data_IF_509246317113
#
_entry.id   IF_509246317113
#
_cell.length_a   1.000
_cell.length_b   1.000
_cell.length_c   1.000
_cell.angle_alpha   90.00
_cell.angle_beta   90.00
_cell.angle_gamma   90.00
#
_symmetry.space_group_name_H-M   'P 1'
#
loop_
_entity.id
_entity.type
_entity.pdbx_description
1 polymer ?
#
# COMPACT_ATOMS: atom_id res chain seq x y z
N UNK A 1 -45.74 68.90 -32.91
CA UNK A 1 -46.32 68.44 -31.98
C UNK A 1 -46.45 66.99 -32.16
N UNK A 2 -45.82 65.59 -31.65
CA UNK A 2 -44.69 65.54 -30.35
C UNK A 2 -43.89 64.46 -31.05
N UNK A 3 -42.60 64.26 -30.48
CA UNK A 3 -41.72 63.17 -30.47
C UNK A 3 -41.32 62.64 -29.27
N UNK A 4 -42.06 61.12 -29.55
CA UNK A 4 -42.04 60.47 -28.48
C UNK A 4 -40.37 59.84 -28.34
N UNK A 5 -40.13 59.75 -26.63
CA UNK A 5 -39.02 59.74 -26.37
C UNK A 5 -39.34 58.30 -25.81
N UNK A 6 -38.85 56.93 -26.17
CA UNK A 6 -38.87 55.42 -25.75
C UNK A 6 -37.60 55.26 -25.06
N UNK A 7 -38.13 55.39 -23.73
CA UNK A 7 -37.36 54.55 -22.49
C UNK A 7 -36.95 53.38 -22.70
N UNK A 8 -35.70 53.22 -22.96
CA UNK A 8 -35.23 51.68 -22.92
C UNK A 8 -34.71 51.34 -21.38
N UNK A 9 -35.45 50.87 -20.76
CA UNK A 9 -34.58 50.33 -19.44
C UNK A 9 -33.56 48.91 -19.61
N UNK A 10 -32.28 48.59 -18.99
CA UNK A 10 -31.66 47.68 -19.33
C UNK A 10 -32.13 46.41 -18.35
N UNK A 11 -32.34 45.03 -18.90
CA UNK A 11 -33.12 44.32 -17.48
C UNK A 11 -31.13 44.15 -17.36
N UNK A 12 -31.01 43.83 -15.93
CA UNK A 12 -30.12 42.93 -15.37
C UNK A 12 -30.25 41.58 -15.42
N UNK A 13 -29.72 40.40 -16.14
CA UNK A 13 -29.69 39.73 -15.74
C UNK A 13 -28.44 38.95 -14.78
N UNK A 14 -29.09 39.08 -13.20
CA UNK A 14 -28.40 38.41 -12.12
C UNK A 14 -28.19 36.89 -12.97
N UNK A 15 -27.14 35.93 -13.04
CA UNK A 15 -26.46 35.41 -12.91
C UNK A 15 -26.12 34.41 -11.90
N UNK A 16 -26.98 34.08 -11.18
CA UNK A 16 -26.99 33.39 -9.87
C UNK A 16 -25.89 31.88 -10.12
N UNK A 17 -24.74 32.38 -9.53
CA UNK A 17 -23.89 30.99 -9.38
C UNK A 17 -24.58 29.74 -8.39
N UNK A 18 -25.12 28.95 -8.85
CA UNK A 18 -25.83 27.91 -7.70
C UNK A 18 -24.44 27.17 -7.60
N UNK A 19 -23.47 27.67 -6.54
CA UNK A 19 -22.68 26.70 -5.61
C UNK A 19 -23.31 25.39 -5.44
N UNK A 20 -22.88 24.52 -5.87
CA UNK A 20 -23.16 22.79 -5.08
C UNK A 20 -22.67 22.89 -3.75
N UNK A 21 -23.61 21.70 -2.79
CA UNK A 21 -23.26 22.26 -1.81
C UNK A 21 -21.62 21.42 -1.63
N UNK A 22 -20.97 21.46 -1.59
CA UNK A 22 -20.05 20.47 -0.95
C UNK A 22 -20.68 19.51 0.16
N UNK A 23 -20.38 18.18 -0.45
CA UNK A 23 -20.99 17.44 0.53
C UNK A 23 -20.68 17.07 1.65
N UNK A 24 -21.51 17.21 2.82
CA UNK A 24 -20.26 17.02 4.56
C UNK A 24 -20.10 15.72 4.47
N UNK A 25 -18.64 15.38 3.53
CA UNK A 25 -17.96 14.29 4.18
C UNK A 25 -18.00 14.14 5.36
N UNK A 26 -18.11 13.15 6.48
CA UNK A 26 -17.92 12.59 7.97
C UNK A 26 -16.55 12.98 7.78
N UNK A 27 -16.38 13.34 9.01
CA UNK A 27 -14.70 13.45 9.13
C UNK A 27 -14.11 12.26 9.22
N UNK A 28 -12.73 12.48 8.87
CA UNK A 28 -11.48 11.91 8.39
C UNK A 28 -11.09 11.28 10.30
N UNK A 29 -11.72 9.63 9.66
CA UNK A 29 -10.85 9.60 11.12
C UNK A 29 -9.35 8.41 11.33
N UNK A 30 -8.46 9.43 11.85
CA UNK A 30 -6.84 8.78 11.38
C UNK A 30 -6.27 7.95 12.75
N UNK A 31 -6.24 6.79 11.84
CA UNK A 31 -5.49 5.80 12.68
C UNK A 31 -3.85 6.19 12.86
N UNK A 32 -3.18 7.18 12.12
CA UNK A 32 -2.04 7.57 12.05
C UNK A 32 -2.21 8.55 11.59
N UNK A 33 -1.63 9.75 12.37
CA UNK A 33 -1.41 11.39 12.17
C UNK A 33 -0.20 11.54 13.27
N UNK A 34 0.13 13.02 12.23
CA UNK A 34 1.64 13.32 13.03
C UNK A 34 0.94 14.89 14.50
N UNK A 35 1.46 14.50 15.26
CA UNK A 35 0.26 14.78 16.24
C UNK A 35 -0.95 14.27 17.04
N UNK A 36 -1.02 13.21 16.18
CA UNK A 36 -2.34 12.26 17.47
C UNK A 36 -1.55 11.37 17.96
N UNK A 37 -2.72 11.50 19.01
CA UNK A 37 -2.40 10.60 20.08
C UNK A 37 -3.69 9.48 20.59
N UNK A 38 -3.95 8.43 20.96
CA UNK A 38 -2.84 7.38 20.19
C UNK A 38 -2.14 7.17 18.50
N UNK A 39 -0.63 7.17 18.37
CA UNK A 39 -0.39 6.89 16.96
C UNK A 39 0.07 5.35 16.86
N UNK A 40 -0.35 4.67 16.41
CA UNK A 40 0.25 3.40 16.35
C UNK A 40 1.72 3.38 15.01
N UNK A 41 1.93 4.00 14.46
CA UNK A 41 2.77 4.64 13.60
C UNK A 41 4.14 5.03 13.98
N UNK A 42 4.24 5.47 15.46
CA UNK A 42 4.84 6.54 15.75
C UNK A 42 4.99 5.68 17.20
N UNK A 43 6.60 5.12 17.91
CA UNK A 43 6.61 4.12 18.36
C UNK A 43 8.44 3.49 18.56
N UNK A 44 8.86 2.76 19.70
CA UNK A 44 10.12 2.07 19.20
C UNK A 44 10.42 1.64 18.16
N UNK A 45 11.33 1.94 17.45
CA UNK A 45 11.91 1.51 16.98
C UNK A 45 13.24 0.31 16.73
N UNK A 46 13.55 0.35 18.16
CA UNK A 46 14.63 -0.62 18.89
C UNK A 46 14.16 -2.03 18.13
N UNK A 47 15.23 -2.40 17.24
CA UNK A 47 15.17 -3.99 16.69
C UNK A 47 15.90 -5.05 17.37
N UNK A 48 15.73 -6.31 17.64
CA UNK A 48 17.16 -7.34 17.77
C UNK A 48 16.85 -7.54 16.52
N UNK A 49 18.66 -8.16 16.07
CA UNK A 49 19.08 -8.34 15.25
C UNK A 49 19.32 -9.60 15.43
N UNK A 50 19.01 -10.72 14.89
CA UNK A 50 19.68 -12.41 15.11
C UNK A 50 20.33 -12.59 14.04
N UNK A 51 21.44 -13.45 14.56
CA UNK A 51 22.12 -14.22 13.48
C UNK A 51 22.70 -15.59 13.47
N UNK A 52 22.62 -16.22 12.89
CA UNK A 52 23.19 -17.95 12.46
C UNK A 52 23.86 -18.31 13.52
N UNK A 53 25.54 -17.57 13.94
CA UNK A 53 26.55 -17.70 13.85
C UNK A 53 26.94 -16.96 15.74
N UNK A 54 26.51 -16.02 15.65
CA UNK A 54 26.95 -15.18 16.70
C UNK A 54 26.00 -14.54 17.86
N UNK A 55 25.79 -13.42 18.57
CA UNK A 55 24.87 -12.99 19.74
C UNK A 55 24.07 -12.34 18.99
N UNK A 56 22.99 -12.27 19.18
CA UNK A 56 21.96 -10.85 19.26
C UNK A 56 22.96 -9.55 19.68
N UNK A 57 22.29 -8.72 18.30
CA UNK A 57 22.55 -7.49 18.75
C UNK A 57 21.42 -6.63 18.69
N UNK A 58 20.97 -5.63 19.88
CA UNK A 58 20.31 -4.61 19.35
C UNK A 58 20.45 -3.22 18.81
N UNK A 59 19.99 -2.86 17.97
CA UNK A 59 19.96 -1.63 16.86
C UNK A 59 19.04 -0.80 17.69
N UNK A 60 18.88 0.81 17.39
CA UNK A 60 17.66 1.66 17.43
C UNK A 60 18.05 2.50 16.24
N UNK A 61 16.80 1.90 15.07
CA UNK A 61 16.71 2.63 13.72
C UNK A 61 15.99 4.52 14.44
N UNK A 62 16.33 5.03 13.62
CA UNK A 62 15.88 6.81 14.44
C UNK A 62 14.83 7.13 13.73
N UNK A 63 13.78 7.43 14.16
CA UNK A 63 12.54 7.93 13.27
C UNK A 63 13.10 9.49 12.58
N UNK A 64 12.39 10.03 11.83
CA UNK A 64 12.94 11.14 11.22
C UNK A 64 12.60 12.09 11.64
N UNK A 65 12.76 13.27 11.98
CA UNK A 65 12.34 14.41 13.37
C UNK A 65 11.44 15.00 12.31
N UNK A 66 11.94 15.64 11.01
CA UNK A 66 12.04 16.65 9.85
C UNK A 66 12.05 15.47 8.53
N UNK A 67 10.91 14.71 8.46
CA UNK A 67 11.10 14.08 6.77
C UNK A 67 10.62 15.01 5.93
N UNK A 68 11.45 15.17 4.72
CA UNK A 68 11.13 16.20 3.77
C UNK A 68 9.60 15.70 2.63
N UNK A 69 9.47 13.92 3.02
CA UNK A 69 7.88 13.38 2.63
C UNK A 69 7.64 12.70 3.35
N UNK A 70 6.17 12.36 2.74
CA UNK A 70 4.81 11.95 3.97
C UNK A 70 4.76 10.43 3.01
N UNK A 71 4.20 9.56 3.80
CA UNK A 71 4.04 8.35 3.46
C UNK A 71 2.37 8.47 3.84
N UNK A 72 1.20 8.15 2.94
CA UNK A 72 -0.34 7.92 3.16
C UNK A 72 -0.51 6.32 2.65
N UNK A 73 -0.46 5.30 4.17
CA UNK A 73 -1.02 4.15 3.88
C UNK A 73 -2.42 3.82 4.71
N UNK A 74 -2.33 2.99 3.01
CA UNK A 74 -4.56 2.59 3.45
C UNK A 74 -3.86 1.05 3.56
N UNK A 75 -4.81 0.16 4.72
CA UNK A 75 -4.41 -0.97 5.23
C UNK A 75 -5.01 -2.13 4.99
N UNK A 76 -4.73 -3.52 4.93
CA UNK A 76 -5.55 -4.41 4.17
C UNK A 76 -6.70 -4.77 4.72
N UNK A 77 -7.45 -5.83 4.39
CA UNK A 77 -8.37 -6.36 5.13
C UNK A 77 -7.88 -7.03 6.40
N UNK A 78 -8.27 -6.97 7.35
CA UNK A 78 -7.84 -7.12 8.85
C UNK A 78 -9.32 -7.36 9.62
N UNK A 79 -10.11 -6.36 9.40
CA UNK A 79 -11.73 -6.65 10.25
C UNK A 79 -12.00 -7.79 10.41
N UNK A 80 -12.47 -8.44 11.90
CA UNK A 80 -13.20 -9.65 11.97
C UNK A 80 -14.96 -9.42 12.31
N UNK A 81 -15.39 -7.97 11.65
CA UNK A 81 -16.35 -7.59 12.11
C UNK A 81 -17.57 -8.23 10.90
N UNK A 82 -18.78 -8.51 11.57
CA UNK A 82 -19.80 -9.79 10.77
C UNK A 82 -20.65 -9.68 10.03
N UNK A 83 -20.26 -8.11 9.72
CA UNK A 83 -20.62 -7.35 8.39
C UNK A 83 -19.67 -7.60 7.13
N UNK A 84 -20.66 -6.85 6.19
CA UNK A 84 -19.90 -7.43 4.43
C UNK A 84 -18.52 -5.90 4.69
N UNK A 85 -19.05 -5.08 4.74
CA UNK A 85 -18.28 -3.84 5.12
C UNK A 85 -18.20 -3.39 6.95
N UNK A 86 -16.75 -3.63 6.97
CA UNK A 86 -15.99 -3.00 8.76
C UNK A 86 -17.02 -1.24 9.23
N UNK A 87 -16.91 -0.92 10.02
CA UNK A 87 -17.23 0.64 10.13
C UNK A 87 -15.74 0.81 10.79
N UNK A 88 -16.25 2.16 10.62
CA UNK A 88 -14.52 3.44 10.94
C UNK A 88 -13.95 3.38 12.25
N UNK A 89 -14.37 2.06 13.30
CA UNK A 89 -13.53 1.92 14.86
C UNK A 89 -12.01 1.00 14.43
N UNK A 90 -11.74 2.14 15.32
CA UNK A 90 -9.98 1.41 15.60
C UNK A 90 -9.74 0.08 16.52
N UNK A 91 -10.25 -0.57 15.49
CA UNK A 91 -10.19 -2.32 16.09
C UNK A 91 -8.24 -2.63 16.65
N UNK A 92 -8.16 -3.73 17.49
CA UNK A 92 -6.94 -4.06 18.04
C UNK A 92 -6.35 -4.64 16.69
N UNK A 93 -6.71 -5.37 15.51
CA UNK A 93 -6.65 -5.45 14.31
C UNK A 93 -5.84 -4.45 13.54
N UNK A 94 -6.95 -3.47 12.85
CA UNK A 94 -6.12 -2.30 12.17
C UNK A 94 -5.20 -1.68 12.64
N UNK A 95 -4.86 -1.64 14.13
CA UNK A 95 -4.05 -1.00 14.78
C UNK A 95 -2.73 -1.91 14.61
N UNK A 96 -2.44 -3.32 15.19
CA UNK A 96 -1.73 -4.22 15.18
C UNK A 96 -0.97 -3.86 13.73
N UNK A 97 -1.80 -4.40 12.23
CA UNK A 97 -1.49 -4.40 11.15
C UNK A 97 -0.54 -3.44 10.52
N UNK A 98 -0.93 -2.24 10.88
CA UNK A 98 -0.70 -0.73 10.69
C UNK A 98 1.03 -0.56 11.92
N UNK A 99 0.94 -0.92 12.69
CA UNK A 99 2.58 -1.24 12.99
C UNK A 99 3.68 -2.45 12.61
N UNK A 100 2.88 -3.07 12.06
CA UNK A 100 3.36 -3.97 11.36
C UNK A 100 3.79 -3.84 10.01
N UNK A 101 2.69 -3.01 9.16
CA UNK A 101 3.37 -2.85 7.60
C UNK A 101 4.12 -1.62 7.31
N UNK A 102 3.09 -0.57 8.87
CA UNK A 102 3.19 0.67 7.99
C UNK A 102 4.73 1.88 9.09
N UNK A 103 4.67 1.52 10.21
CA UNK A 103 5.56 1.86 11.49
C UNK A 103 6.69 2.32 11.00
N UNK A 104 7.57 1.20 10.61
CA UNK A 104 8.94 1.33 10.35
C UNK A 104 9.16 2.26 8.90
N UNK A 105 7.97 2.96 8.08
CA UNK A 105 8.31 3.88 7.79
C UNK A 105 8.67 5.48 7.89
N UNK A 106 8.59 5.43 9.57
CA UNK A 106 8.66 6.39 10.09
C UNK A 106 10.41 6.82 10.24
N UNK A 107 11.52 6.18 9.50
CA UNK A 107 12.63 6.41 9.86
C UNK A 107 12.72 7.22 8.34
N UNK A 108 11.64 7.62 7.57
CA UNK A 108 11.92 8.35 5.98
C UNK A 108 10.83 9.16 6.16
N UNK A 109 9.48 9.04 6.51
CA UNK A 109 8.33 10.06 5.95
C UNK A 109 7.43 9.94 7.60
N UNK A 110 6.38 11.25 7.51
CA UNK A 110 5.55 11.05 8.04
C UNK A 110 4.20 10.51 7.81
N UNK A 111 3.65 9.38 8.88
CA UNK A 111 2.73 8.42 8.60
C UNK A 111 1.44 8.73 8.41
N UNK A 112 0.58 9.32 7.68
CA UNK A 112 -0.60 9.17 7.71
C UNK A 112 -1.68 8.00 7.22
N UNK A 113 -2.75 7.64 8.30
CA UNK A 113 -3.21 6.13 7.94
C UNK A 113 -4.54 6.54 8.09
N UNK A 114 -5.26 6.44 7.42
CA UNK A 114 -6.83 6.37 7.46
C UNK A 114 -7.60 5.24 7.78
N UNK A 115 -9.31 5.33 8.70
CA UNK A 115 -9.73 4.69 8.78
C UNK A 115 -10.71 4.56 8.13
N UNK A 116 -10.54 3.11 7.18
CA UNK A 116 -11.87 2.93 6.19
C UNK A 116 -12.90 1.71 6.31
N UNK A 117 -13.66 2.17 5.78
CA UNK A 117 -14.25 0.78 5.56
C UNK A 117 -14.24 -0.61 5.16
N UNK A 118 -13.52 -0.87 5.17
CA UNK A 118 -13.19 -2.35 4.22
C UNK A 118 -13.66 -3.27 4.37
N UNK A 119 -13.77 -4.34 2.87
CA UNK A 119 -14.83 -5.46 3.43
C UNK A 119 -13.57 -6.74 4.27
N UNK A 120 -14.71 -7.27 5.24
CA UNK A 120 -14.55 -7.42 6.05
C UNK A 120 -13.38 -9.53 5.58
N UNK A 121 -12.57 -10.24 6.76
CA UNK A 121 -12.25 -11.41 6.31
C UNK A 121 -13.64 -12.26 6.32
N UNK A 122 -14.80 -12.01 6.61
CA UNK A 122 -15.92 -12.79 6.81
C UNK A 122 -15.92 -12.85 5.40
N UNK A 123 -16.54 -11.98 4.74
CA UNK A 123 -16.88 -11.36 3.45
C UNK A 123 -15.62 -12.00 2.69
N UNK A 124 -15.04 -12.07 2.42
CA UNK A 124 -13.51 -12.96 1.86
C UNK A 124 -13.49 -14.07 2.05
N UNK A 125 -13.44 -14.43 2.94
CA UNK A 125 -13.46 -16.27 3.24
C UNK A 125 -14.63 -16.87 3.64
N UNK A 126 -16.20 -16.14 3.63
CA UNK A 126 -17.36 -16.77 3.51
C UNK A 126 -17.93 -16.93 2.59
N UNK A 127 -19.23 -17.13 2.12
CA UNK A 127 -20.25 -16.93 1.43
C UNK A 127 -20.68 -15.64 0.65
N UNK A 128 -20.59 -14.85 1.13
CA UNK A 128 -20.93 -13.32 1.18
C UNK A 128 -20.17 -12.97 -0.10
N UNK A 129 -20.88 -12.14 -0.67
CA UNK A 129 -20.32 -11.71 -2.00
C UNK A 129 -20.11 -10.37 -1.81
N UNK A 130 -19.24 -9.61 -2.02
CA UNK A 130 -19.08 -8.04 -2.07
C UNK A 130 -19.93 -7.28 -3.17
N UNK A 131 -19.87 -6.70 -2.88
CA UNK A 131 -20.78 -5.70 -4.24
C UNK A 131 -20.26 -4.69 -4.51
N UNK A 132 -20.17 -4.09 -5.83
CA UNK A 132 -19.80 -2.70 -5.93
C UNK A 132 -20.01 -1.17 -4.90
N UNK A 133 -21.00 -1.28 -4.59
CA UNK A 133 -21.48 -0.38 -3.86
C UNK A 133 -20.84 -0.56 -2.62
N UNK A 134 -20.59 -1.75 -1.44
CA UNK A 134 -20.37 -1.75 -0.60
C UNK A 134 -18.03 -1.51 -0.65
N UNK A 135 -18.01 -2.15 -1.87
CA UNK A 135 -16.25 -1.57 -2.65
C UNK A 135 -16.32 0.01 -2.57
N UNK A 136 -17.39 0.68 -3.08
CA UNK A 136 -17.43 2.38 -3.43
C UNK A 136 -16.96 2.66 -2.14
N UNK A 137 -17.85 2.61 -0.88
CA UNK A 137 -17.56 2.52 0.47
C UNK A 137 -16.25 2.95 0.89
N UNK A 138 -15.37 1.91 0.67
CA UNK A 138 -14.14 2.08 1.40
C UNK A 138 -13.16 2.90 0.31
N UNK A 139 -13.54 3.06 -0.91
CA UNK A 139 -12.46 3.88 -2.03
C UNK A 139 -13.45 5.37 -1.77
N UNK A 140 -14.53 5.54 -1.18
CA UNK A 140 -14.62 6.63 -0.75
C UNK A 140 -14.12 7.56 0.43
N UNK A 141 -14.04 6.87 1.04
CA UNK A 141 -13.67 7.31 2.60
C UNK A 141 -11.92 7.21 2.35
N UNK A 142 -11.43 6.69 2.05
CA UNK A 142 -10.20 7.13 1.50
C UNK A 142 -9.83 7.89 0.59
N UNK A 143 -10.27 8.09 -0.71
CA UNK A 143 -10.05 9.46 -0.81
C UNK A 143 -10.68 10.88 -0.59
N UNK A 144 -11.47 10.99 0.00
CA UNK A 144 -11.75 12.03 1.08
C UNK A 144 -10.83 12.46 2.18
N UNK A 145 -10.23 11.07 2.85
CA UNK A 145 -9.23 11.37 3.74
C UNK A 145 -7.72 11.70 2.73
N UNK A 146 -7.78 11.19 1.88
CA UNK A 146 -6.19 11.85 0.96
C UNK A 146 -6.89 13.26 0.64
N UNK A 147 -7.77 13.80 0.08
CA UNK A 147 -8.29 15.06 0.01
C UNK A 147 -7.82 15.68 1.15
N UNK A 148 -8.48 15.84 2.49
CA UNK A 148 -8.05 16.50 3.94
C UNK A 148 -5.99 16.01 3.58
N UNK A 149 -5.42 15.28 3.54
CA UNK A 149 -4.03 15.11 3.72
C UNK A 149 -3.65 15.97 2.75
N UNK A 150 -3.63 16.04 1.60
CA UNK A 150 -3.05 16.79 0.56
C UNK A 150 -3.51 18.32 1.10
N UNK A 151 -4.86 18.91 1.30
CA UNK A 151 -5.51 20.44 1.91
C UNK A 151 -4.15 20.62 3.18
N UNK A 152 -3.88 19.63 3.72
CA UNK A 152 -2.98 19.71 5.03
C UNK A 152 -1.52 19.76 4.87
N UNK A 153 -0.95 19.31 3.13
CA UNK A 153 0.20 19.18 3.20
C UNK A 153 1.03 19.42 1.64
N UNK A 154 0.23 20.82 1.45
CA UNK A 154 0.69 21.52 -0.24
C UNK A 154 1.93 20.99 -0.39
N UNK A 155 1.91 20.87 -1.22
CA UNK A 155 3.16 20.67 -2.19
C UNK A 155 4.51 19.67 -1.82
N UNK A 156 3.98 18.85 -0.56
CA UNK A 156 4.91 17.91 0.04
C UNK A 156 4.83 16.64 -0.64
N UNK A 157 5.78 16.49 -0.89
CA UNK A 157 6.04 15.22 -1.19
C UNK A 157 5.60 13.53 -1.08
N UNK A 158 4.76 12.63 -1.45
CA UNK A 158 3.74 11.69 -1.19
C UNK A 158 4.68 10.52 -1.36
N UNK A 159 4.51 9.23 -0.42
CA UNK A 159 4.54 7.89 -0.82
C UNK A 159 3.22 7.01 -0.48
N UNK A 160 2.61 6.54 -1.66
CA UNK A 160 1.62 5.67 -1.28
C UNK A 160 1.77 4.10 -1.21
N UNK A 161 1.07 3.94 0.53
CA UNK A 161 1.27 2.82 0.61
C UNK A 161 0.19 1.84 0.71
N UNK A 162 -0.38 0.50 -0.05
CA UNK A 162 -0.73 -0.44 0.16
C UNK A 162 -0.55 -1.73 0.54
N UNK A 163 -1.37 -2.64 1.11
CA UNK A 163 -1.06 -4.34 0.81
C UNK A 163 -2.63 -4.44 0.77
N UNK A 164 -3.07 -6.06 -0.04
CA UNK A 164 -4.03 -6.56 -0.53
C UNK A 164 -4.94 -5.41 -1.17
N UNK A 165 -6.12 -5.48 -0.20
CA UNK A 165 -7.08 -4.55 -0.63
C UNK A 165 -6.57 -2.66 -0.26
N UNK A 166 -5.94 -2.39 0.82
CA UNK A 166 -5.63 -1.05 0.06
C UNK A 166 -4.65 -0.93 -1.23
N UNK A 167 -4.23 -1.48 -1.32
CA UNK A 167 -3.46 -1.41 -2.94
C UNK A 167 -4.24 -1.53 -3.88
N UNK A 168 -5.09 -2.32 -3.32
CA UNK A 168 -6.37 -2.16 -4.86
C UNK A 168 -7.30 -0.82 -4.59
N UNK A 169 -7.69 -0.42 -3.48
CA UNK A 169 -8.05 1.11 -3.41
C UNK A 169 -7.25 2.45 -4.04
N UNK A 170 -6.05 2.19 -3.54
CA UNK A 170 -4.87 2.93 -4.06
C UNK A 170 -4.57 2.80 -5.36
N UNK A 171 -4.83 1.99 -5.84
CA UNK A 171 -4.62 1.77 -7.71
C UNK A 171 -5.54 2.55 -8.10
N UNK A 172 -6.99 2.49 -7.66
CA UNK A 172 -7.77 3.13 -8.11
C UNK A 172 -7.86 4.48 -7.59
N UNK A 173 -7.28 5.13 -6.66
CA UNK A 173 -7.34 6.24 -6.15
C UNK A 173 -6.16 6.88 -7.48
N UNK A 174 -5.30 6.19 -7.60
CA UNK A 174 -3.87 6.91 -9.01
C UNK A 174 -4.52 7.02 -9.74
N UNK A 175 -5.58 6.39 -10.37
CA UNK A 175 -5.88 6.29 -11.90
C UNK A 175 -7.56 7.55 -11.89
N UNK A 176 -7.81 7.70 -10.34
CA UNK A 176 -8.89 8.55 -10.99
C UNK A 176 -8.25 10.09 -10.37
N UNK A 177 -7.75 9.77 -9.40
CA UNK A 177 -7.26 11.31 -8.46
C UNK A 177 -5.94 11.96 -9.55
N UNK A 178 -5.23 11.08 -8.62
CA UNK A 178 -3.82 11.70 -9.02
C UNK A 178 -3.52 11.42 -10.64
N UNK A 179 -3.45 10.13 -10.90
CA UNK A 179 -2.70 10.29 -12.65
C UNK A 179 -3.42 11.71 -13.63
N UNK A 180 -4.75 11.68 -13.40
CA UNK A 180 -5.10 12.83 -14.73
C UNK A 180 -5.09 14.39 -14.08
N UNK A 181 -3.69 14.50 -13.08
CA UNK A 181 -3.53 15.90 -12.42
C UNK A 181 -2.19 15.89 -12.54
N UNK A 182 -1.70 16.57 -13.03
CA UNK A 182 0.25 16.62 -13.29
C UNK A 182 0.50 17.13 -11.74
N UNK A 183 -0.10 17.77 -11.44
CA UNK A 183 0.99 18.18 -9.98
C UNK A 183 0.62 16.93 -8.56
N UNK A 184 -0.62 16.39 -8.37
CA UNK A 184 -0.16 15.21 -8.32
C UNK A 184 0.71 14.31 -8.17
N UNK A 185 0.63 13.85 -10.12
CA UNK A 185 1.22 13.33 -10.56
C UNK A 185 2.84 13.31 -9.75
N UNK A 186 3.45 15.06 -10.21
CA UNK A 186 4.92 15.96 -9.95
C UNK A 186 5.07 15.39 -7.92
N UNK A 187 4.50 15.26 -7.25
CA UNK A 187 4.30 15.38 -5.93
C UNK A 187 4.09 13.95 -5.34
N UNK A 188 4.10 12.81 -6.47
CA UNK A 188 4.70 11.39 -6.04
C UNK A 188 5.42 11.01 -6.25
N UNK A 189 6.43 10.51 -4.56
CA UNK A 189 7.40 10.19 -5.06
C UNK A 189 7.52 8.41 -5.14
N UNK A 190 6.64 7.95 -4.73
CA UNK A 190 6.55 6.51 -5.07
C UNK A 190 4.77 6.08 -4.31
N UNK A 191 4.69 4.94 -5.49
CA UNK A 191 3.21 3.92 -4.82
C UNK A 191 3.94 2.50 -4.51
N UNK A 192 3.83 1.94 -3.33
CA UNK A 192 4.21 0.82 -2.88
C UNK A 192 3.09 -0.06 -3.23
N UNK A 193 2.21 -0.84 -3.74
CA UNK A 193 1.13 -1.49 -4.20
C UNK A 193 1.70 -2.70 -4.06
N UNK A 194 1.54 -3.27 -2.64
CA UNK A 194 2.04 -4.40 -2.45
C UNK A 194 0.56 -5.52 -2.20
N UNK A 195 0.88 -7.19 -2.52
CA UNK A 195 0.34 -7.87 -2.72
C UNK A 195 -1.31 -7.68 -3.22
N UNK A 196 -1.50 -6.84 -4.23
CA UNK A 196 -1.85 -6.83 -5.37
C UNK A 196 -1.38 -6.83 -6.84
N UNK A 197 -2.25 -6.21 -8.04
CA UNK A 197 -1.42 -6.58 -9.27
C UNK A 197 -2.52 -5.46 -9.93
N UNK A 198 -1.04 -4.62 -10.07
CA UNK A 198 -0.74 -3.46 -11.39
C UNK A 198 -0.94 -4.42 -12.25
N UNK A 199 -1.57 -3.80 -13.64
CA UNK A 199 -1.16 -4.56 -15.22
C UNK A 199 -0.28 -3.39 -15.52
N UNK A 200 0.56 -4.44 -16.29
CA UNK A 200 1.12 -3.33 -17.65
C UNK A 200 1.04 -4.50 -18.92
N UNK A 201 1.30 -3.89 -20.15
CA UNK A 201 1.33 -4.90 -20.83
C UNK A 201 3.32 -5.56 -20.90
N UNK A 202 2.94 -7.04 -21.51
CA UNK A 202 4.43 -7.57 -21.03
C UNK A 202 5.52 -6.63 -21.93
N UNK A 203 6.08 -6.71 -21.09
CA UNK A 203 7.81 -6.23 -21.50
C UNK A 203 7.78 -4.46 -21.34
N UNK A 204 7.10 -4.08 -21.08
CA UNK A 204 6.46 -2.49 -20.84
C UNK A 204 6.47 -2.08 -19.23
N UNK A 205 6.13 -0.97 -18.99
CA UNK A 205 6.56 -0.24 -17.64
C UNK A 205 5.42 0.60 -17.55
N UNK A 206 4.69 0.81 -18.65
CA UNK A 206 3.37 1.80 -18.70
C UNK A 206 2.49 1.15 -19.61
N UNK A 207 1.19 1.46 -19.61
CA UNK A 207 -0.16 1.45 -20.85
C UNK A 207 -0.67 0.49 -20.07
N UNK A 208 -0.91 0.18 -18.50
CA UNK A 208 -2.03 -0.90 -18.41
C UNK A 208 -3.17 0.00 -17.37
N UNK A 209 -2.63 -0.74 -16.13
CA UNK A 209 -3.47 0.01 -14.89
C UNK A 209 -3.15 1.97 -14.84
N UNK A 210 -2.07 2.00 -15.25
CA UNK A 210 -1.25 3.36 -14.93
C UNK A 210 -1.01 3.67 -16.42
N UNK A 211 -1.12 4.86 -17.32
CA UNK A 211 -0.67 5.64 -18.42
C UNK A 211 0.75 6.25 -18.57
N UNK A 212 0.72 6.75 -17.42
CA UNK A 212 1.94 8.23 -16.87
C UNK A 212 2.51 7.73 -15.70
N UNK A 213 2.51 6.71 -14.99
CA UNK A 213 3.38 5.90 -13.78
C UNK A 213 3.75 4.71 -13.71
N UNK A 214 5.08 4.87 -14.39
CA UNK A 214 5.82 3.63 -14.88
C UNK A 214 6.19 2.65 -13.32
N UNK A 215 6.38 1.96 -14.16
CA UNK A 215 7.13 0.99 -12.89
C UNK A 215 8.72 1.01 -12.58
N UNK A 216 8.76 1.26 -11.20
CA UNK A 216 10.07 1.62 -10.97
C UNK A 216 11.57 0.60 -10.96
N UNK A 217 12.43 1.29 -11.71
CA UNK A 217 13.64 0.37 -12.50
C UNK A 217 14.64 0.57 -11.79
N UNK A 218 15.04 1.75 -10.77
CA UNK A 218 16.03 2.09 -10.03
C UNK A 218 15.74 2.98 -8.81
N UNK A 219 16.52 2.60 -8.00
CA UNK A 219 16.54 3.37 -6.43
C UNK A 219 16.22 4.52 -6.33
N UNK A 220 16.78 5.62 -7.16
CA UNK A 220 16.39 6.85 -7.37
C UNK A 220 15.30 7.72 -8.14
N UNK A 221 14.56 6.66 -8.73
CA UNK A 221 13.76 6.90 -9.48
C UNK A 221 12.30 7.66 -9.09
N UNK A 222 11.71 8.22 -9.02
CA UNK A 222 10.09 9.03 -8.13
C UNK A 222 9.18 9.14 -9.23
N UNK A 223 8.03 9.58 -9.06
CA UNK A 223 7.16 8.93 -9.74
C UNK A 223 6.54 7.60 -10.05
N UNK A 224 6.63 6.85 -10.18
CA UNK A 224 6.82 5.48 -10.09
C UNK A 224 6.36 4.07 -9.28
N UNK A 225 5.75 3.14 -9.52
CA UNK A 225 5.29 2.62 -8.90
C UNK A 225 5.97 0.94 -8.42
N UNK A 226 5.92 0.06 -7.37
CA UNK A 226 6.64 -1.07 -6.89
C UNK A 226 5.60 -1.89 -6.45
N UNK A 227 5.30 -2.61 -7.59
CA UNK A 227 3.89 -3.90 -6.82
C UNK A 227 4.90 -5.03 -7.36
N UNK A 228 4.02 -5.93 -6.60
CA UNK A 228 4.67 -7.46 -6.45
C UNK A 228 3.56 -8.43 -5.33
N UNK A 229 3.45 -9.93 -5.70
CA UNK A 229 3.14 -10.71 -4.70
C UNK A 229 3.94 -11.92 -4.16
N UNK A 230 4.32 -12.17 -3.72
CA UNK A 230 5.32 -13.26 -3.02
C UNK A 230 4.51 -14.63 -2.56
N UNK A 231 5.56 -15.34 -3.92
CA UNK A 231 5.39 -17.09 -3.28
C UNK A 231 7.16 -17.74 -2.80
N UNK A 232 7.09 -18.82 -2.99
CA UNK A 232 7.96 -19.57 -2.86
C UNK A 232 8.34 -20.92 -3.84
N UNK A 233 6.85 -20.55 -4.49
CA UNK A 233 6.67 -22.12 -5.05
C UNK A 233 5.64 -21.58 -6.63
N UNK A 234 5.78 -22.52 -7.60
CA UNK A 234 5.03 -21.94 -8.45
C UNK A 234 3.92 -22.10 -8.24
N UNK A 235 3.15 -20.54 -8.95
CA UNK A 235 1.56 -20.39 -8.58
C UNK A 235 0.68 -20.73 -8.66
N UNK A 236 -0.52 -21.38 -8.08
CA UNK A 236 -1.39 -21.84 -9.25
C UNK A 236 -2.51 -20.76 -9.73
N UNK A 237 -3.69 -21.26 -11.03
CA UNK A 237 -3.88 -20.76 -11.84
C UNK A 237 -5.06 -19.00 -10.44
N UNK A 238 -5.68 -19.93 -9.72
CA UNK A 238 -6.36 -18.99 -8.94
C UNK A 238 -5.30 -18.57 -7.73
N UNK A 239 -4.92 -17.11 -8.37
CA UNK A 239 -3.50 -16.54 -7.56
C UNK A 239 -3.21 -15.46 -7.56
N UNK A 240 -2.64 -14.61 -6.34
CA UNK A 240 -2.18 -13.63 -6.60
C UNK A 240 -1.34 -13.04 -7.42
N UNK A 241 -0.80 -12.15 -7.76
CA UNK A 241 0.05 -11.65 -9.18
C UNK A 241 -0.07 -12.04 -10.43
N UNK A 242 -1.46 -12.09 -10.69
CA UNK A 242 -2.25 -12.23 -12.33
C UNK A 242 -2.99 -10.65 -12.64
N UNK A 243 -2.96 -10.72 -13.39
CA UNK A 243 -4.16 -9.59 -14.00
C UNK A 243 -5.59 -10.21 -13.81
N UNK A 244 -6.42 -9.86 -13.39
CA UNK A 244 -7.72 -10.18 -13.25
C UNK A 244 -7.88 -9.30 -14.30
N UNK A 245 -9.04 -9.60 -15.44
CA UNK A 245 -9.46 -8.75 -16.71
C UNK A 245 -11.04 -7.93 -16.46
N UNK A 246 -11.63 -8.94 -15.39
CA UNK A 246 -13.43 -8.64 -15.28
C UNK A 246 -12.96 -7.53 -14.68
N UNK A 247 -14.26 -6.71 -15.27
CA UNK A 247 -14.81 -5.04 -14.86
C UNK A 247 -13.38 -4.34 -15.13
N UNK A 248 -12.25 -4.21 -16.05
CA UNK A 248 -11.55 -3.99 -16.06
C UNK A 248 -11.31 -2.69 -17.54
N UNK A 249 -11.25 -1.58 -17.56
CA UNK A 249 -10.80 -0.78 -18.62
C UNK A 249 -9.52 -1.05 -19.41
N UNK A 250 -9.00 -2.55 -19.30
CA UNK A 250 -7.62 -2.74 -20.00
C UNK A 250 -8.07 -3.26 -21.69
N UNK A 251 -6.98 -2.46 -22.36
CA UNK A 251 -7.74 -2.89 -24.10
C UNK A 251 -7.39 -4.67 -23.99
N UNK A 252 -8.76 -5.43 -24.53
CA UNK A 252 -8.93 -6.90 -24.68
C UNK A 252 -7.91 -7.31 -25.28
N UNK A 253 -7.37 -6.48 -26.75
CA UNK A 253 -6.26 -7.10 -27.47
C UNK A 253 -4.42 -7.08 -26.68
N UNK A 254 -4.38 -6.15 -26.08
CA UNK A 254 -3.29 -6.28 -25.52
C UNK A 254 -3.02 -7.53 -24.44
N UNK A 255 -1.90 -8.46 -24.91
CA UNK A 255 -1.61 -9.21 -23.46
C UNK A 255 -0.83 -8.32 -22.24
N UNK A 256 -1.45 -8.59 -21.04
CA UNK A 256 -1.09 -7.72 -20.01
C UNK A 256 -0.59 -8.95 -19.00
N UNK A 257 0.72 -8.26 -18.24
CA UNK A 257 1.21 -8.68 -16.73
C UNK A 257 0.94 -8.25 -15.32
N UNK A 258 1.25 -8.81 -14.73
CA UNK A 258 0.95 -8.32 -13.15
C UNK A 258 2.56 -7.72 -13.35
N UNK A 259 2.66 -6.48 -12.47
CA UNK A 259 3.70 -5.99 -12.29
C UNK A 259 4.44 -6.75 -10.78
N UNK A 260 5.93 -6.83 -11.12
CA UNK A 260 6.89 -7.21 -10.17
C UNK A 260 8.31 -6.20 -10.36
N UNK A 261 8.28 -5.44 -9.20
CA UNK A 261 9.23 -5.21 -8.67
C UNK A 261 10.22 -5.76 -7.47
N UNK A 262 11.25 -5.83 -7.63
CA UNK A 262 11.60 -6.37 -6.80
C UNK A 262 12.93 -5.30 -6.05
N UNK A 263 12.16 -5.04 -4.95
CA UNK A 263 12.82 -4.02 -4.30
C UNK A 263 13.91 -3.76 -3.46
N UNK A 264 14.71 -4.59 -3.44
CA UNK A 264 16.01 -5.34 -3.20
C UNK A 264 17.22 -5.31 -4.34
N UNK A 265 16.13 -5.48 -5.66
CA UNK A 265 17.01 -5.37 -7.18
C UNK A 265 16.23 -4.73 -8.30
N UNK A 266 15.83 -3.74 -7.92
CA UNK A 266 14.97 -2.63 -9.33
C UNK A 266 15.35 -3.21 -10.43
N UNK A 267 16.97 -3.40 -10.81
CA UNK A 267 17.31 -3.77 -11.84
C UNK A 267 17.13 -5.46 -12.48
N UNK A 268 16.67 -6.65 -11.29
CA UNK A 268 16.48 -7.94 -11.51
C UNK A 268 17.09 -8.34 -11.13
N UNK A 269 17.53 -9.89 -10.88
CA UNK A 269 17.83 -10.98 -10.10
C UNK A 269 17.68 -11.19 -8.99
N UNK A 270 18.40 -12.47 -8.38
CA UNK A 270 18.50 -12.80 -7.22
C UNK A 270 19.04 -11.77 -6.28
N UNK A 271 18.69 -11.07 -5.36
CA UNK A 271 19.09 -10.36 -4.63
C UNK A 271 18.66 -10.73 -2.80
N UNK A 272 19.80 -11.04 -2.17
CA UNK A 272 18.83 -10.80 -0.46
C UNK A 272 17.93 -9.84 -0.27
N UNK A 273 17.20 -10.06 0.65
CA UNK A 273 16.04 -8.97 1.13
C UNK A 273 16.18 -8.96 2.27
N UNK A 274 16.21 -7.80 2.83
CA UNK A 274 16.00 -7.65 4.79
C UNK A 274 14.86 -7.46 5.11
N UNK A 275 14.60 -8.95 5.97
CA UNK A 275 13.48 -8.96 6.65
C UNK A 275 13.61 -8.49 7.88
N UNK A 276 12.35 -7.89 8.39
CA UNK A 276 12.01 -6.98 9.53
C UNK A 276 10.59 -7.67 9.88
N UNK A 277 10.42 -8.08 11.37
CA UNK A 277 9.01 -8.56 11.62
C UNK A 277 9.09 -7.82 12.71
N UNK A 278 7.47 -7.49 13.25
CA UNK A 278 7.21 -6.93 14.83
C UNK A 278 6.90 -8.23 15.40
N UNK A 279 6.94 -8.07 16.06
CA UNK A 279 7.58 -8.94 17.64
C UNK A 279 6.24 -9.29 18.53
N UNK A 280 5.18 -8.38 18.42
CA UNK A 280 3.63 -8.43 19.17
C UNK A 280 3.31 -9.30 18.01
N UNK A 281 2.56 -10.13 18.50
CA UNK A 281 1.83 -11.40 17.26
C UNK A 281 0.68 -10.41 16.95
N UNK A 282 -0.08 -10.65 15.31
CA UNK A 282 -1.22 -10.28 15.07
C UNK A 282 -2.51 -11.12 15.34
N UNK A 283 -3.15 -10.47 15.85
CA UNK A 283 -4.52 -10.86 16.62
C UNK A 283 -5.15 -11.75 15.48
N UNK A 284 -6.03 -12.59 16.25
CA UNK A 284 -7.13 -13.46 15.11
C UNK A 284 -6.66 -14.32 14.19
N UNK A 285 -7.62 -14.62 13.27
CA UNK A 285 -7.50 -15.25 11.96
C UNK A 285 -6.22 -14.96 11.17
N UNK A 286 -5.51 -13.85 11.03
CA UNK A 286 -4.57 -13.54 10.26
C UNK A 286 -3.42 -14.07 10.90
N UNK A 287 -3.43 -13.86 12.20
CA UNK A 287 -2.02 -14.44 13.54
C UNK A 287 -2.00 -16.12 13.04
N UNK A 288 -3.07 -16.43 13.10
CA UNK A 288 -2.60 -17.95 12.92
C UNK A 288 -2.51 -18.54 11.64
N UNK A 289 -2.82 -17.74 10.25
CA UNK A 289 -1.99 -17.45 9.48
C UNK A 289 -0.93 -17.42 8.71
N UNK A 290 -0.21 -16.60 9.52
CA UNK A 290 0.73 -15.83 9.08
C UNK A 290 1.77 -16.63 10.39
N UNK A 291 1.33 -16.96 11.40
CA UNK A 291 2.16 -18.67 11.85
C UNK A 291 2.44 -19.62 11.04
N UNK A 292 1.03 -20.52 10.16
CA UNK A 292 1.20 -21.26 9.36
C UNK A 292 2.45 -20.31 8.27
N UNK A 293 2.52 -19.40 7.99
CA UNK A 293 3.08 -19.02 6.73
C UNK A 293 4.42 -19.25 7.07
N UNK A 294 4.97 -18.63 8.25
CA UNK A 294 6.08 -18.86 8.76
C UNK A 294 6.55 -20.10 8.81
N UNK A 295 5.97 -21.15 8.88
CA UNK A 295 6.15 -22.43 9.23
C UNK A 295 6.18 -22.97 10.59
N UNK A 296 5.38 -22.38 11.24
CA UNK A 296 4.81 -22.25 13.01
C UNK A 296 5.33 -20.59 13.67
N UNK A 297 5.26 -21.25 15.20
CA UNK A 297 5.05 -19.59 15.67
C UNK A 297 6.15 -18.62 15.19
N UNK A 298 5.52 -17.06 14.64
CA UNK A 298 6.62 -16.47 13.86
C UNK A 298 7.66 -15.77 15.54
N UNK A 299 8.94 -15.48 14.62
CA UNK A 299 10.34 -15.05 15.88
C UNK A 299 9.98 -13.87 16.75
N UNK A 300 9.89 -14.27 18.08
CA UNK A 300 9.60 -12.95 18.68
C UNK A 300 10.94 -12.38 19.33
N UNK A 301 10.77 -10.95 19.94
CA UNK A 301 11.98 -10.60 21.25
C UNK A 301 11.27 -9.71 21.96
N UNK A 302 12.23 -9.46 22.75
CA UNK A 302 11.93 -8.30 23.93
C UNK A 302 11.48 -6.69 22.81
N UNK A 303 12.36 -6.85 22.48
CA UNK A 303 12.11 -5.38 21.22
C UNK A 303 11.02 -5.68 20.61
N UNK A 304 10.42 -4.25 19.77
CA UNK A 304 9.02 -3.99 19.18
C UNK A 304 9.30 -4.66 17.68
N UNK A 305 10.78 -4.63 17.48
CA UNK A 305 10.84 -5.21 16.07
C UNK A 305 11.96 -6.14 16.36
N UNK A 306 11.87 -7.25 15.26
CA UNK A 306 13.03 -8.14 15.05
C UNK A 306 13.76 -8.42 13.54
N UNK A 307 15.02 -8.49 13.23
CA UNK A 307 15.53 -9.15 12.19
C UNK A 307 16.02 -10.36 12.14
N UNK A 308 14.99 -11.47 11.82
CA UNK A 308 15.39 -12.59 11.98
C UNK A 308 16.51 -13.24 11.61
N UNK A 309 17.02 -14.79 12.27
CA UNK A 309 18.03 -15.22 11.70
C UNK A 309 17.62 -16.24 10.34
N UNK A 310 16.64 -16.32 10.44
CA UNK A 310 16.42 -16.78 8.76
C UNK A 310 16.45 -15.63 7.76
N UNK A 311 17.65 -16.24 6.78
CA UNK A 311 17.81 -15.07 5.47
C UNK A 311 16.96 -15.78 4.44
N UNK A 312 16.92 -14.75 3.64
CA UNK A 312 15.84 -14.79 2.46
C UNK A 312 16.24 -14.16 0.75
N UNK A 313 16.28 -14.85 0.09
CA UNK A 313 16.47 -13.93 -1.76
C UNK A 313 15.60 -13.89 -2.20
N UNK A 314 15.06 -12.96 -3.29
CA UNK A 314 14.13 -13.00 -3.95
C UNK A 314 14.66 -12.57 -5.29
N UNK A 315 13.65 -12.91 -6.33
CA UNK A 315 13.94 -12.38 -7.57
C UNK A 315 12.26 -12.45 -8.18
N UNK A 316 12.06 -11.58 -9.44
CA UNK A 316 11.24 -11.43 -10.21
C UNK A 316 11.08 -12.57 -10.99
N UNK A 317 9.86 -13.34 -11.27
CA UNK A 317 9.78 -14.56 -11.92
C UNK A 317 8.64 -15.10 -12.50
N UNK A 318 8.32 -15.07 -14.11
CA UNK A 318 7.15 -15.27 -14.42
C UNK A 318 6.99 -16.66 -14.49
N UNK A 319 6.13 -17.35 -13.95
CA UNK A 319 5.34 -18.50 -13.75
C UNK A 319 4.29 -19.18 -13.99
N UNK A 320 3.88 -20.10 -14.80
CA UNK A 320 2.90 -20.32 -14.74
C UNK A 320 1.58 -19.41 -15.25
N UNK A 321 2.33 -18.08 -15.91
CA UNK A 321 1.04 -17.53 -16.21
C UNK A 321 1.15 -15.91 -15.30
N UNK A 322 1.70 -16.43 -14.35
CA UNK A 322 1.68 -15.06 -13.41
C UNK A 322 3.20 -14.69 -13.38
N UNK A 323 3.55 -13.03 -12.29
CA UNK A 323 4.79 -12.16 -12.34
C UNK A 323 4.92 -11.91 -11.26
N UNK A 324 5.86 -12.70 -10.17
CA UNK A 324 5.47 -12.73 -9.18
C UNK A 324 7.15 -12.66 -8.22
N UNK A 325 7.23 -11.83 -7.09
CA UNK A 325 8.20 -12.20 -6.42
C UNK A 325 8.64 -13.57 -5.74
N UNK A 326 9.71 -14.27 -5.97
CA UNK A 326 9.96 -15.56 -6.14
C UNK A 326 10.42 -15.65 -4.82
N UNK A 327 10.42 -16.13 -3.89
CA UNK A 327 11.42 -15.87 -2.26
C UNK A 327 11.82 -17.36 -1.86
N UNK A 328 13.06 -17.55 -1.73
CA UNK A 328 14.00 -18.88 -1.17
C UNK A 328 14.36 -18.29 -0.43
N UNK A 329 14.78 -19.35 1.00
CA UNK A 329 15.36 -19.57 2.20
C UNK A 329 16.81 -19.65 1.75
N UNK A 330 17.73 -19.40 2.12
CA UNK A 330 19.33 -19.55 2.24
C UNK A 330 19.85 -19.96 3.58
N UNK A 331 20.40 -21.08 3.32
CA UNK A 331 21.24 -21.92 4.59
C UNK A 331 20.04 -22.74 4.54
N UNK A 332 20.17 -22.55 6.55
CA UNK A 332 18.95 -23.20 7.38
C UNK A 332 17.82 -22.78 7.63
N UNK A 333 17.52 -21.10 6.58
CA UNK A 333 16.32 -20.36 6.88
C UNK A 333 15.22 -21.33 6.03
N UNK A 334 13.98 -21.00 7.68
CA UNK A 334 12.92 -21.64 7.77
C UNK A 334 12.14 -21.91 6.72
N UNK A 335 11.60 -22.81 6.53
CA UNK A 335 10.73 -23.36 4.99
C UNK A 335 9.16 -22.41 4.85
N UNK A 336 9.30 -21.21 4.83
CA UNK A 336 8.22 -20.79 4.51
C UNK A 336 6.78 -21.55 3.87
N UNK A 337 5.63 -21.29 3.81
CA UNK A 337 4.46 -22.43 3.83
C UNK A 337 3.28 -21.49 3.02
N UNK A 338 2.77 -22.10 2.23
CA UNK A 338 1.39 -20.78 1.58
C UNK A 338 0.00 -21.49 2.76
N UNK A 339 -0.64 -19.80 2.69
CA UNK A 339 -1.76 -19.94 3.59
C UNK A 339 -2.77 -18.33 3.49
N UNK A 340 -3.84 -19.00 3.83
CA UNK A 340 -4.53 -19.84 4.15
C UNK A 340 -4.92 -21.40 2.91
N UNK A 341 -4.32 -20.54 1.73
CA UNK A 341 -4.60 -21.56 0.16
C UNK A 341 -3.33 -21.33 -0.47
N UNK A 342 -2.72 -22.67 -1.21
CA UNK A 342 -1.45 -22.28 -2.02
C UNK A 342 -2.03 -20.92 -3.24
N UNK A 343 -3.19 -20.42 -3.33
CA UNK A 343 -3.58 -19.71 -4.11
C UNK A 343 -3.00 -17.98 -3.05
N UNK A 344 -2.46 -17.84 -2.32
CA UNK A 344 -1.85 -16.91 -1.40
C UNK A 344 -0.62 -16.69 -1.36
N UNK A 345 0.13 -17.94 -1.34
CA UNK A 345 1.62 -17.77 -1.63
C UNK A 345 1.90 -17.01 -0.22
N UNK A 346 3.15 -16.11 -0.27
CA UNK A 346 3.46 -15.81 1.20
C UNK A 346 2.74 -14.48 1.61
N UNK A 347 1.65 -14.27 0.95
CA UNK A 347 0.96 -13.05 1.14
C UNK A 347 0.84 -12.30 2.44
N UNK A 348 0.78 -12.74 3.49
CA UNK A 348 0.71 -12.73 5.01
C UNK A 348 1.98 -11.67 4.84
N UNK A 349 3.03 -12.03 4.37
CA UNK A 349 4.30 -11.17 4.83
C UNK A 349 4.79 -10.51 3.21
N UNK A 350 4.01 -10.14 2.17
CA UNK A 350 4.83 -9.55 1.52
C UNK A 350 5.09 -7.97 1.84
N UNK A 351 4.92 -7.68 2.30
CA UNK A 351 5.57 -6.24 3.34
C UNK A 351 6.55 -6.18 4.43
N UNK A 352 6.71 -7.43 5.09
CA UNK A 352 7.51 -7.94 6.04
C UNK A 352 9.16 -8.32 5.43
N UNK A 353 8.55 -9.49 4.37
CA UNK A 353 10.29 -10.14 3.85
C UNK A 353 11.07 -9.39 3.38
N UNK A 354 10.38 -8.01 2.27
CA UNK A 354 11.21 -6.81 2.31
C UNK A 354 11.10 -5.79 3.02
N UNK A 355 10.79 -5.74 3.98
CA UNK A 355 10.62 -4.47 4.45
C UNK A 355 11.38 -3.45 4.97
N UNK A 356 13.01 -4.18 4.46
CA UNK A 356 14.23 -2.86 5.17
C UNK A 356 14.38 -2.88 3.36
N UNK A 357 14.10 -2.90 2.53
CA UNK A 357 14.43 -2.79 1.33
C UNK A 357 13.64 -1.68 0.63
N UNK A 358 12.41 -1.85 1.22
CA UNK A 358 11.43 -0.68 0.72
C UNK A 358 11.58 0.40 1.48
N UNK A 359 11.82 0.54 2.71
CA UNK A 359 12.63 1.73 3.85
C UNK A 359 13.56 2.04 2.85
N UNK A 360 14.58 1.53 1.94
CA UNK A 360 16.04 1.87 1.77
C UNK A 360 15.42 3.08 0.57
N UNK A 361 14.63 1.99 -0.56
CA UNK A 361 14.14 2.69 -1.70
C UNK A 361 13.56 3.77 -1.28
N UNK A 362 12.43 3.67 -0.30
CA UNK A 362 11.93 5.34 0.16
C UNK A 362 12.86 6.30 0.64
N UNK A 363 13.51 6.01 1.45
CA UNK A 363 14.92 6.63 1.53
C UNK A 363 15.41 7.55 0.57
N UNK A 364 15.86 6.67 -0.73
CA UNK A 364 16.72 6.93 -1.47
C UNK A 364 15.55 7.47 -2.54
N UNK A 365 14.77 7.30 -2.98
CA UNK A 365 13.55 7.85 -3.59
C UNK A 365 13.28 9.22 -2.82
N UNK A 366 12.91 9.66 -1.42
CA UNK A 366 12.72 10.70 -1.04
C UNK A 366 13.73 11.69 -0.94
N UNK A 367 14.80 11.46 -1.18
CA UNK A 367 16.37 12.21 -0.81
C UNK A 367 16.39 12.49 -2.62
N UNK A 368 15.90 11.78 -3.63
CA UNK A 368 16.48 12.26 -4.99
C UNK A 368 14.65 13.92 -5.29
N UNK A 369 13.81 13.00 -4.37
CA UNK A 369 12.44 13.96 -4.57
C UNK A 369 12.86 15.45 -4.21
N UNK A 370 13.45 15.53 -2.71
CA UNK A 370 14.05 16.77 -1.90
C UNK A 370 14.92 17.70 -2.38
N UNK A 371 15.58 17.04 -3.61
CA UNK A 371 16.54 17.48 -4.39
C UNK A 371 16.39 18.07 -5.56
N UNK A 372 15.17 17.93 -5.86
CA UNK A 372 14.86 18.57 -7.19
C UNK A 372 14.43 20.11 -7.68
#
# INVERSE_FOLDING_TARGET
>A
MRKVLRLLLPVAVATGVLAAPAAAHADTIWLCRPGATPNPCKGSLKTTIRYEKKSPRVVTPKAAKKPGIDCFYVYPTVSEQNTITSNRAKDPQEITITKYQAARFSEVCDVYAPMYRQITLKAILGTATPTPEDRELGFTDVKAAFEEYRAANPGRGYVLIGHSQGSGVLKRLIREVIEPDPALRADMVSALLLGSSVAVPVGKTVGGDFQNIPVCTRPKQVNCVISYATFNQKPPENSFGRVRTDGTTLDPNVKYEAVCANPAALKGGWSRIDTILRTEPIPGLLGINAGITYGGKPPTAKTPWLTPKDRYKAKCVRSNGAHVLMVKGIGKAKKLTPAPTPGWGLHLYDVNLPLGDLIDVVRSQGKAFTAR
#
